data_IF_742769681780
#
_entry.id   IF_742769681780
#
_cell.length_a   1.000
_cell.length_b   1.000
_cell.length_c   1.000
_cell.angle_alpha   90.00
_cell.angle_beta   90.00
_cell.angle_gamma   90.00
#
_symmetry.space_group_name_H-M   'P 1'
#
loop_
_entity.id
_entity.type
_entity.pdbx_description
1 polymer ?
#
# COMPACT_ATOMS: atom_id res chain seq x y z
N UNK A 1 0.13 -17.21 15.91
CA UNK A 1 0.87 -16.53 15.13
C UNK A 1 -0.47 -15.37 14.79
N UNK A 2 -0.45 -14.25 14.54
CA UNK A 2 -1.57 -13.39 14.22
C UNK A 2 -1.26 -12.66 13.37
N UNK A 3 -2.07 -12.04 11.98
CA UNK A 3 -1.26 -11.34 11.14
C UNK A 3 -2.36 -10.36 10.20
N UNK A 4 -1.50 -9.18 10.04
CA UNK A 4 -2.45 -7.99 10.53
C UNK A 4 -1.65 -6.97 8.86
N UNK A 5 -2.45 -6.21 8.06
CA UNK A 5 -1.76 -5.39 7.54
C UNK A 5 -2.66 -4.09 7.67
N UNK A 6 -2.42 -3.04 6.95
CA UNK A 6 -2.94 -1.58 7.25
C UNK A 6 -2.47 -0.79 5.62
N UNK A 7 -3.74 -0.14 5.31
CA UNK A 7 -3.64 0.43 3.58
C UNK A 7 -3.28 1.86 4.15
N UNK A 8 -2.13 1.92 3.04
CA UNK A 8 -1.96 3.80 3.66
C UNK A 8 -1.88 4.05 2.32
N UNK A 9 -2.78 5.75 2.06
CA UNK A 9 -2.82 6.44 0.93
C UNK A 9 -2.08 7.75 1.02
N UNK A 10 -0.87 8.06 0.48
CA UNK A 10 -0.90 9.46 0.37
C UNK A 10 -1.51 10.48 -1.10
N UNK A 11 -1.75 10.97 -0.31
CA UNK A 11 -2.35 12.29 -1.84
C UNK A 11 -1.87 13.77 -1.39
N UNK A 12 -1.77 14.30 -2.87
CA UNK A 12 -1.35 15.95 -3.17
C UNK A 12 -2.17 16.43 -3.60
N UNK A 13 -3.89 16.61 -3.68
CA UNK A 13 -5.05 16.91 -3.65
C UNK A 13 -4.69 17.57 -5.57
N UNK A 14 -3.64 17.68 -6.23
CA UNK A 14 -3.12 17.89 -7.33
C UNK A 14 -3.45 16.58 -8.39
N UNK A 15 -4.14 15.59 -9.21
CA UNK A 15 -3.90 15.02 -9.67
C UNK A 15 -3.50 15.43 -11.24
N UNK A 16 -3.30 16.82 -11.73
CA UNK A 16 -2.70 17.30 -12.18
C UNK A 16 -1.36 17.32 -12.67
N UNK A 17 -0.54 17.87 -11.46
CA UNK A 17 1.13 18.14 -11.33
C UNK A 17 1.77 17.11 -10.93
N UNK A 18 2.53 16.60 -11.47
CA UNK A 18 3.68 15.54 -11.16
C UNK A 18 4.03 14.39 -10.34
N UNK A 19 3.28 14.62 -9.19
CA UNK A 19 3.08 13.90 -8.52
C UNK A 19 1.88 12.96 -7.74
N UNK A 20 1.03 11.73 -7.85
CA UNK A 20 -0.02 10.97 -7.91
C UNK A 20 -0.42 10.90 -6.52
N UNK A 21 -1.56 10.69 -6.00
CA UNK A 21 -1.72 9.94 -4.85
C UNK A 21 -1.30 8.41 -5.15
N UNK A 22 -0.82 8.05 -3.94
CA UNK A 22 -0.27 6.23 -4.36
C UNK A 22 -0.97 5.69 -2.73
N UNK A 23 -1.13 4.22 -3.03
CA UNK A 23 -1.56 3.55 -1.96
C UNK A 23 -0.70 2.39 -1.97
N UNK A 24 -0.17 2.10 -0.71
CA UNK A 24 0.76 1.15 -0.43
C UNK A 24 0.08 0.07 1.23
N UNK A 25 0.95 -0.85 1.27
CA UNK A 25 0.51 -1.27 2.29
C UNK A 25 1.56 -1.80 3.35
N UNK A 26 1.09 -2.11 4.70
CA UNK A 26 2.10 -2.49 5.75
C UNK A 26 1.79 -3.55 5.84
N UNK A 27 2.60 -4.99 6.35
CA UNK A 27 2.14 -6.43 7.15
C UNK A 27 3.03 -6.80 8.28
N UNK A 28 2.46 -7.09 9.19
CA UNK A 28 3.28 -7.73 10.50
C UNK A 28 2.44 -9.01 10.93
N UNK A 29 3.62 -10.22 11.23
CA UNK A 29 3.32 -11.10 11.85
C UNK A 29 3.08 -10.51 13.40
N UNK A 30 2.67 -11.06 14.41
CA UNK A 30 2.90 -10.90 15.65
C UNK A 30 2.27 -12.66 16.46
N UNK A 31 3.36 -12.39 17.69
CA UNK A 31 3.46 -13.74 18.62
C UNK A 31 2.59 -13.67 19.58
N UNK A 32 2.61 -15.01 20.38
CA UNK A 32 1.39 -14.58 21.15
C UNK A 32 1.35 -13.73 22.37
N UNK A 33 3.13 -13.29 22.77
CA UNK A 33 3.47 -11.75 23.78
C UNK A 33 2.93 -10.61 22.89
N UNK A 34 2.65 -10.44 22.16
CA UNK A 34 2.21 -9.35 21.05
C UNK A 34 3.26 -8.53 20.67
N UNK A 35 4.83 -9.19 20.06
CA UNK A 35 5.92 -8.70 19.83
C UNK A 35 5.84 -9.13 18.37
N UNK A 36 6.20 -7.92 17.22
CA UNK A 36 6.59 -7.99 15.98
C UNK A 36 7.34 -9.03 15.61
N UNK A 37 7.09 -9.80 14.87
CA UNK A 37 8.37 -11.16 14.35
C UNK A 37 8.43 -10.73 13.00
N UNK A 38 7.52 -10.05 12.15
CA UNK A 38 7.97 -9.97 10.62
C UNK A 38 7.07 -8.52 10.44
N UNK A 39 7.94 -8.20 9.59
CA UNK A 39 7.58 -6.57 9.12
C UNK A 39 7.91 -6.30 7.59
N UNK A 40 6.85 -6.35 6.33
CA UNK A 40 6.97 -5.28 5.15
C UNK A 40 6.01 -4.36 4.65
N UNK A 41 6.80 -3.87 3.16
CA UNK A 41 5.83 -2.63 2.77
C UNK A 41 5.73 -3.67 1.49
N UNK A 42 3.96 -3.20 0.87
CA UNK A 42 4.28 -3.20 -0.72
C UNK A 42 4.07 -1.73 -0.88
N UNK A 43 4.90 -1.14 -1.78
CA UNK A 43 4.60 0.18 -2.02
C UNK A 43 5.39 0.14 -3.97
N UNK A 44 4.26 -0.28 -4.10
CA UNK A 44 5.18 -0.13 -6.03
C UNK A 44 5.03 0.98 -6.61
N UNK A 45 6.07 1.41 -7.18
CA UNK A 45 6.32 2.88 -8.10
C UNK A 45 7.44 2.61 -8.96
N UNK A 46 7.46 3.62 -9.20
CA UNK A 46 8.96 3.50 -10.44
C UNK A 46 10.10 3.56 -9.98
N UNK A 47 11.14 3.24 -9.98
CA UNK A 47 12.32 3.27 -9.56
C UNK A 47 13.01 4.68 -9.28
N UNK A 48 12.82 5.09 -10.77
CA UNK A 48 12.72 6.68 -11.01
C UNK A 48 12.39 7.36 -10.14
N UNK A 49 11.56 8.20 -9.49
CA UNK A 49 10.67 9.05 -8.87
C UNK A 49 9.77 10.15 -10.14
N UNK A 50 9.76 10.07 -11.29
CA UNK A 50 9.44 10.51 -12.09
C UNK A 50 9.03 9.95 -13.40
N UNK A 51 7.32 9.84 -13.46
CA UNK A 51 6.70 9.22 -14.38
C UNK A 51 5.39 10.17 -15.01
N UNK A 52 4.64 9.83 -15.81
CA UNK A 52 3.63 10.65 -16.41
C UNK A 52 2.23 9.67 -16.19
N UNK A 53 1.24 10.31 -16.68
CA UNK A 53 -0.27 10.14 -16.92
C UNK A 53 -0.45 8.96 -18.08
N UNK A 54 0.30 9.32 -18.69
CA UNK A 54 -0.03 8.86 -20.00
C UNK A 54 1.22 8.43 -20.74
N UNK A 55 2.64 7.82 -19.86
CA UNK A 55 3.56 7.81 -20.34
C UNK A 55 3.69 5.96 -20.64
N UNK A 56 4.74 5.79 -21.19
CA UNK A 56 4.74 4.27 -21.33
C UNK A 56 5.33 3.72 -20.21
N UNK A 57 5.48 2.18 -20.39
CA UNK A 57 5.88 1.56 -18.93
C UNK A 57 7.12 2.07 -18.62
N UNK A 58 7.16 2.23 -17.30
CA UNK A 58 9.44 2.33 -16.87
C UNK A 58 8.94 1.23 -15.81
N UNK A 59 10.73 1.48 -15.51
CA UNK A 59 11.10 0.34 -14.62
C UNK A 59 10.38 0.65 -13.30
N UNK A 60 9.38 -0.46 -12.03
CA UNK A 60 9.24 -0.11 -11.19
C UNK A 60 10.20 -0.80 -10.28
N UNK A 61 10.01 -0.21 -9.16
CA UNK A 61 10.80 -1.09 -7.37
C UNK A 61 9.65 -1.24 -6.39
N UNK A 62 9.95 -2.36 -5.72
CA UNK A 62 9.38 -2.39 -4.59
C UNK A 62 9.65 -1.34 -3.47
N UNK A 63 9.32 -0.08 -2.89
CA UNK A 63 9.88 0.95 -2.08
C UNK A 63 9.55 0.71 -0.35
N UNK A 64 10.50 0.77 0.31
CA UNK A 64 10.32 0.80 1.78
C UNK A 64 9.40 1.63 2.47
N UNK A 65 8.80 1.32 3.34
CA UNK A 65 7.84 2.05 3.85
C UNK A 65 8.83 3.61 4.12
N UNK A 66 9.48 3.87 4.87
CA UNK A 66 10.40 5.05 5.11
C UNK A 66 10.68 6.01 4.06
N UNK A 67 11.25 4.79 2.95
CA UNK A 67 11.53 5.89 1.74
C UNK A 67 10.23 6.29 0.85
N UNK A 68 9.31 5.62 1.09
CA UNK A 68 7.63 5.99 0.31
C UNK A 68 7.35 7.23 1.29
N UNK A 69 6.68 7.26 2.61
CA UNK A 69 6.85 8.28 3.02
C UNK A 69 7.36 9.65 2.59
N UNK A 70 9.22 9.57 2.67
CA UNK A 70 10.22 10.48 2.36
C UNK A 70 9.92 10.76 1.16
N UNK A 71 9.42 9.96 0.40
CA UNK A 71 9.13 10.19 -1.41
C UNK A 71 7.96 11.51 -1.32
N UNK A 72 7.11 11.01 -0.38
CA UNK A 72 5.54 12.33 -0.41
C UNK A 72 5.83 13.45 -0.22
N UNK A 73 5.28 14.20 -1.04
CA UNK A 73 5.81 15.71 -1.01
C UNK A 73 5.28 16.59 0.59
N UNK A 74 6.40 17.14 0.73
CA UNK A 74 6.08 17.86 2.13
C UNK A 74 4.69 18.90 1.89
N UNK A 75 4.38 19.34 0.75
CA UNK A 75 2.80 19.98 0.76
C UNK A 75 1.72 18.46 0.27
N UNK A 76 1.90 17.72 0.44
CA UNK A 76 1.01 16.74 0.32
C UNK A 76 0.04 16.50 1.17
N UNK A 77 -1.39 15.93 0.83
CA UNK A 77 -2.69 16.25 2.39
C UNK A 77 -1.93 15.18 2.88
N UNK A 78 -2.47 14.92 3.97
CA UNK A 78 -2.58 13.68 5.04
C UNK A 78 -2.32 12.44 4.73
N UNK A 79 -1.10 11.25 4.97
CA UNK A 79 -0.95 10.25 4.91
C UNK A 79 -2.03 9.87 5.66
N UNK A 80 -2.71 9.14 5.14
CA UNK A 80 -4.59 8.51 5.77
C UNK A 80 -4.06 7.11 5.55
N UNK A 81 -4.04 6.29 6.89
CA UNK A 81 -3.89 5.32 6.99
C UNK A 81 -5.13 4.47 7.85
N UNK A 82 -5.49 3.33 6.97
CA UNK A 82 -6.55 2.58 7.80
C UNK A 82 -6.38 1.00 7.97
N UNK A 83 -6.57 0.99 9.43
CA UNK A 83 -6.33 -0.41 10.04
C UNK A 83 -5.49 0.30 11.19
N UNK A 84 -5.03 -0.75 11.87
CA UNK A 84 -4.33 -2.42 11.52
C UNK A 84 -5.63 -3.23 11.04
N UNK A 85 -5.96 -4.09 10.41
CA UNK A 85 -6.72 -5.73 10.98
C UNK A 85 -6.21 -6.39 10.50
N UNK A 86 -6.55 -7.80 11.11
CA UNK A 86 -6.54 -9.02 11.01
C UNK A 86 -6.30 -9.47 9.89
N UNK A 87 -6.04 -10.44 9.55
CA UNK A 87 -5.72 -11.17 7.78
C UNK A 87 -5.60 -12.76 8.37
N UNK A 88 -6.28 -13.66 7.15
CA UNK A 88 -5.59 -14.67 7.49
C UNK A 88 -3.98 -14.76 7.31
N UNK A 89 -3.46 -16.01 7.51
CA UNK A 89 -2.08 -16.75 6.91
C UNK A 89 -1.77 -16.66 5.60
N UNK A 90 -2.34 -17.21 4.81
CA UNK A 90 -2.84 -17.25 3.54
C UNK A 90 -2.89 -15.64 2.68
N UNK A 91 -3.48 -15.06 3.26
CA UNK A 91 -3.39 -13.35 2.87
C UNK A 91 -1.79 -13.06 3.06
N UNK A 92 -1.58 -13.28 3.69
CA UNK A 92 -0.03 -12.87 4.33
C UNK A 92 0.97 -13.17 3.68
N UNK A 93 0.80 -14.71 3.39
CA UNK A 93 1.74 -15.43 2.76
C UNK A 93 1.58 -15.14 1.21
N UNK A 94 0.67 -14.75 0.66
CA UNK A 94 0.74 -14.42 -0.87
C UNK A 94 0.92 -12.95 -0.86
N UNK A 95 0.75 -11.93 0.22
CA UNK A 95 1.64 -10.68 0.09
C UNK A 95 2.94 -10.56 0.08
N UNK A 96 3.44 -11.81 0.51
CA UNK A 96 4.81 -12.21 0.89
C UNK A 96 5.47 -12.41 -0.54
N UNK A 97 4.63 -13.52 -0.78
CA UNK A 97 5.63 -14.02 -2.26
C UNK A 97 4.97 -12.84 -3.18
N UNK A 98 3.93 -12.01 -3.33
CA UNK A 98 4.01 -10.53 -4.02
C UNK A 98 5.23 -9.71 -3.88
N UNK A 99 5.26 -9.48 -2.56
CA UNK A 99 7.00 -8.45 -2.33
C UNK A 99 7.84 -8.80 -3.09
N UNK A 100 7.82 -10.27 -3.25
CA UNK A 100 8.89 -10.66 -3.48
C UNK A 100 9.32 -11.02 -5.06
N UNK A 101 7.75 -10.97 -5.60
CA UNK A 101 8.11 -11.11 -7.02
C UNK A 101 8.56 -9.10 -7.51
N UNK A 102 8.01 -8.39 -6.81
CA UNK A 102 7.96 -7.04 -6.96
C UNK A 102 9.84 -6.84 -6.79
N UNK A 103 10.49 -7.34 -5.95
CA UNK A 103 11.98 -7.04 -5.42
C UNK A 103 12.46 -7.20 -6.84
N UNK A 104 12.36 -8.81 -7.03
CA UNK A 104 12.75 -9.19 -8.40
C UNK A 104 12.35 -8.39 -9.67
N UNK A 105 12.16 -7.35 -9.89
CA UNK A 105 11.27 -6.42 -11.17
C UNK A 105 10.82 -7.49 -12.08
N UNK A 106 9.79 -8.21 -11.60
CA UNK A 106 8.60 -9.20 -12.13
C UNK A 106 8.16 -8.25 -13.31
N UNK A 107 7.27 -7.38 -12.96
CA UNK A 107 6.75 -6.07 -13.68
C UNK A 107 7.42 -4.96 -13.56
N UNK A 108 6.96 -4.46 -14.73
CA UNK A 108 7.11 -2.71 -15.28
C UNK A 108 5.93 -1.87 -14.61
N UNK A 109 6.38 -0.24 -14.15
CA UNK A 109 5.38 0.32 -13.78
C UNK A 109 4.33 1.06 -14.25
N UNK A 110 3.69 1.02 -14.24
CA UNK A 110 2.59 2.05 -15.18
C UNK A 110 1.57 2.53 -14.67
N UNK A 111 1.16 4.12 -14.80
CA UNK A 111 -0.01 4.81 -13.87
C UNK A 111 -1.41 3.83 -14.05
N UNK A 112 -1.39 3.98 -15.77
CA UNK A 112 -3.05 3.42 -15.71
C UNK A 112 -2.39 2.22 -16.76
N UNK A 113 -2.87 1.21 -15.80
CA UNK A 113 -2.05 -0.03 -16.73
C UNK A 113 -3.17 -1.00 -17.34
N UNK A 114 -4.29 -0.58 -17.27
CA UNK A 114 -5.30 -1.07 -17.98
C UNK A 114 -5.19 -2.02 -19.71
N UNK A 115 -4.48 -1.16 -19.81
CA UNK A 115 -3.93 -2.19 -21.53
C UNK A 115 -2.65 -2.65 -21.75
N UNK A 116 -2.19 -2.45 -20.77
CA UNK A 116 -0.55 -3.14 -20.61
C UNK A 116 -0.18 -4.80 -20.08
N UNK A 117 0.20 -5.73 -20.73
CA UNK A 117 0.25 -7.22 -19.97
C UNK A 117 1.80 -7.22 -19.67
N UNK A 118 1.79 -7.47 -18.14
CA UNK A 118 3.04 -7.42 -17.49
C UNK A 118 3.53 -5.83 -16.55
N UNK A 119 2.26 -4.84 -16.73
CA UNK A 119 2.28 -3.59 -16.33
C UNK A 119 1.93 -3.45 -15.18
N UNK A 120 1.73 -3.16 -13.91
CA UNK A 120 1.33 -3.12 -12.51
C UNK A 120 1.18 -1.47 -12.08
N UNK A 121 0.42 -1.12 -12.00
CA UNK A 121 0.22 0.55 -10.70
C UNK A 121 0.38 -0.25 -8.96
N UNK A 122 0.71 0.88 -8.02
CA UNK A 122 0.36 0.69 -6.97
C UNK A 122 -1.34 -0.02 -6.46
N UNK A 123 -2.20 -0.03 -7.06
CA UNK A 123 -3.45 -0.17 -6.50
C UNK A 123 -3.65 -1.31 -7.34
N UNK A 124 -3.10 -1.82 -8.64
CA UNK A 124 -3.28 -3.55 -8.96
C UNK A 124 -2.66 -4.14 -8.08
N UNK A 125 -1.32 -3.77 -7.92
CA UNK A 125 -0.47 -4.57 -6.64
C UNK A 125 -1.26 -5.20 -5.95
N UNK A 126 -2.18 -4.40 -5.00
CA UNK A 126 -2.98 -4.06 -3.50
C UNK A 126 -4.12 -4.94 -3.80
N UNK A 127 -4.82 -4.86 -5.11
CA UNK A 127 -5.66 -5.62 -5.55
C UNK A 127 -5.35 -6.96 -5.78
N UNK A 128 -4.15 -7.33 -5.88
CA UNK A 128 -4.23 -9.02 -6.33
C UNK A 128 -3.88 -9.96 -5.20
N UNK A 129 -3.94 -9.38 -4.07
CA UNK A 129 -3.54 -9.84 -2.45
C UNK A 129 -4.93 -10.71 -2.11
N UNK A 130 -6.35 -9.67 -2.45
CA UNK A 130 -7.30 -10.87 -2.84
C UNK A 130 -7.46 -11.47 -3.89
N UNK A 131 -6.93 -12.11 -4.43
CA UNK A 131 -7.34 -13.13 -6.18
C UNK A 131 -8.54 -13.67 -5.76
N UNK A 132 -8.92 -13.94 -5.11
CA UNK A 132 -10.50 -14.99 -4.78
C UNK A 132 -11.60 -14.05 -5.13
N UNK A 133 -10.79 -12.59 -5.11
CA UNK A 133 -12.49 -12.11 -4.76
C UNK A 133 -11.56 -10.58 -5.95
N UNK A 134 -11.95 -10.70 -6.94
CA UNK A 134 -11.72 -9.64 -8.26
C UNK A 134 -12.04 -8.33 -7.29
N UNK A 135 -10.84 -7.14 -6.82
CA UNK A 135 -11.36 -5.68 -6.67
C UNK A 135 -11.38 -4.93 -8.05
N UNK A 136 -12.94 -4.35 -8.26
CA UNK A 136 -12.57 -3.73 -9.65
C UNK A 136 -11.56 -2.51 -9.34
N UNK A 137 -10.25 -2.68 -10.02
CA UNK A 137 -9.39 -1.92 -10.25
C UNK A 137 -10.08 -0.54 -11.15
N UNK A 138 -9.96 0.87 -11.07
CA UNK A 138 -10.37 1.62 -11.38
C UNK A 138 -9.55 3.01 -11.55
N UNK A 139 -9.57 4.15 -12.47
CA UNK A 139 -8.76 5.42 -12.53
C UNK A 139 -8.67 6.77 -11.71
N UNK A 140 -9.46 5.89 -10.22
CA UNK A 140 -9.95 6.83 -9.41
C UNK A 140 -8.20 7.23 -8.66
N UNK A 141 -8.34 8.71 -8.16
CA UNK A 141 -7.54 9.23 -7.26
C UNK A 141 -6.97 8.40 -6.08
N UNK A 142 -5.81 8.06 -4.95
CA UNK A 142 -5.59 7.29 -4.54
C UNK A 142 -6.44 7.16 -3.21
N UNK A 143 -7.36 8.54 -2.71
CA UNK A 143 -7.51 8.61 -1.72
C UNK A 143 -9.15 8.16 -1.63
N UNK A 144 -9.62 8.20 -3.36
CA UNK A 144 -11.00 7.09 -3.75
C UNK A 144 -10.81 6.11 -3.59
N UNK A 145 -9.80 5.53 -4.09
CA UNK A 145 -9.43 4.38 -4.44
C UNK A 145 -8.79 3.41 -3.48
N UNK A 146 -8.12 4.28 -2.31
CA UNK A 146 -8.12 3.92 -0.78
C UNK A 146 -9.32 3.60 -0.15
N UNK A 147 -10.10 4.68 -0.08
CA UNK A 147 -11.60 4.02 0.70
C UNK A 147 -12.14 3.09 -0.02
N UNK A 148 -12.06 2.99 -1.48
CA UNK A 148 -12.77 2.34 -1.98
C UNK A 148 -12.23 0.16 -1.62
N UNK A 149 -11.11 0.43 -1.63
CA UNK A 149 -10.26 -0.87 -0.92
C UNK A 149 -10.89 -0.81 0.21
N UNK A 150 -10.85 -0.16 1.11
CA UNK A 150 -10.68 -0.13 2.44
C UNK A 150 -12.01 -0.26 2.93
N UNK A 151 -13.18 0.27 2.05
CA UNK A 151 -14.25 -0.54 2.53
C UNK A 151 -14.82 -1.72 2.11
N UNK A 152 -14.00 -2.71 0.99
CA UNK A 152 -14.48 -3.89 0.35
C UNK A 152 -13.43 -4.94 1.64
N UNK A 153 -12.40 -4.60 2.17
CA UNK A 153 -11.65 -5.50 2.83
C UNK A 153 -12.08 -5.26 3.89
N UNK A 154 -12.44 -3.76 4.74
CA UNK A 154 -13.70 -3.84 6.23
C UNK A 154 -14.35 -5.20 5.99
N UNK A 155 -15.61 -4.99 4.92
CA UNK A 155 -16.71 -6.01 4.65
C UNK A 155 -16.27 -7.90 5.27
N UNK A 156 -14.23 -7.90 4.89
CA UNK A 156 -14.04 -9.01 5.29
C UNK A 156 -13.36 -9.60 6.18
N UNK A 157 -12.98 -8.54 6.64
CA UNK A 157 -11.51 -8.75 7.42
C UNK A 157 -12.64 -7.55 8.84
N UNK A 158 -11.73 -7.81 10.18
CA UNK A 158 -12.43 -7.84 11.77
C UNK A 158 -11.28 -6.40 11.80
N UNK A 159 -11.31 -5.19 12.51
CA UNK A 159 -10.41 -4.64 13.38
C UNK A 159 -9.95 -5.44 14.74
N UNK A 160 -9.27 -5.70 14.86
CA UNK A 160 -8.75 -6.99 16.74
C UNK A 160 -8.47 -5.97 17.52
N UNK A 161 -8.38 -5.74 18.94
CA UNK A 161 -8.54 -5.18 19.85
C UNK A 161 -6.84 -5.40 20.02
N UNK A 162 -5.74 -6.28 19.39
CA UNK A 162 -4.16 -6.11 19.42
C UNK A 162 -3.73 -4.99 18.80
N UNK A 163 -4.05 -3.88 18.68
CA UNK A 163 -3.83 -2.46 17.96
C UNK A 163 -2.98 -2.15 18.51
N UNK A 164 -2.70 -1.67 19.91
CA UNK A 164 -1.34 -1.53 20.64
C UNK A 164 0.08 -1.37 20.03
N UNK A 165 0.37 -2.43 19.88
CA UNK A 165 1.78 -2.91 19.26
C UNK A 165 1.80 -2.37 17.60
N UNK A 166 0.84 -2.36 16.95
CA UNK A 166 0.60 -1.45 15.88
C UNK A 166 1.46 0.08 15.74
N UNK A 167 0.53 0.02 16.63
CA UNK A 167 0.14 1.74 16.89
C UNK A 167 1.68 2.51 17.52
N UNK A 168 2.93 1.28 18.25
CA UNK A 168 3.83 1.79 18.31
C UNK A 168 5.17 1.66 17.46
N UNK A 169 4.57 1.21 16.23
CA UNK A 169 5.14 1.02 14.96
C UNK A 169 5.29 2.01 14.15
N UNK A 170 3.68 2.70 14.19
CA UNK A 170 3.48 3.79 13.52
C UNK A 170 3.73 5.11 14.63
N UNK A 171 4.72 4.78 15.91
CA UNK A 171 4.99 5.99 16.38
C UNK A 171 6.24 6.74 15.55
N UNK A 172 6.87 5.57 15.39
CA UNK A 172 8.26 5.99 14.71
C UNK A 172 8.11 6.56 13.22
N UNK A 173 7.42 6.77 13.07
CA UNK A 173 6.50 7.77 11.89
C UNK A 173 6.34 8.67 12.18
N UNK A 174 5.95 9.45 13.45
CA UNK A 174 4.85 10.28 13.90
C UNK A 174 5.73 12.04 13.67
N UNK A 175 6.93 11.80 13.10
CA UNK A 175 7.65 12.66 12.16
C UNK A 175 7.29 13.43 10.87
N UNK A 176 6.84 12.53 10.60
CA UNK A 176 5.67 13.02 8.97
C UNK A 176 4.60 13.24 9.43
N UNK A 177 4.84 14.52 8.99
CA UNK A 177 3.31 15.79 9.79
C UNK A 177 2.18 15.46 10.08
N UNK A 178 1.70 14.61 8.94
CA UNK A 178 0.20 14.58 8.22
C UNK A 178 -0.59 12.91 8.77
N UNK A 179 -0.60 12.84 9.59
CA UNK A 179 -1.66 11.45 9.79
C UNK A 179 -2.84 11.50 10.25
N UNK A 180 -3.66 10.72 9.74
CA UNK A 180 -5.30 10.59 9.87
C UNK A 180 -5.17 9.49 10.20
N UNK A 181 -5.61 9.20 11.56
CA UNK A 181 -6.30 7.51 11.62
C UNK A 181 -7.37 7.39 10.86
N UNK A 182 -8.11 6.67 10.10
CA UNK A 182 -9.61 6.77 9.57
C UNK A 182 -10.08 5.47 10.31
#
# INVERSE_FOLDING_TARGET
MRYFWSLISSDNGKLLIGRKPHLFAVFYSVDQTHTVERKFCISWLPDVGDYTLFGGPVKGRNWGLRETLLATPKDALPVTVWGPVEVSQRFFDRAWVLKNELDVNRYQYKVLDWTAKNCRNCTSVLAELDADRKFPVGTKSGRIAGRAMWAFYQKHYRTPEAVHAIEDYFEEFKEFKHWEKV
#
